data_IF_372674812986
#
_entry.id   IF_372674812986
#
_cell.length_a   1.000
_cell.length_b   1.000
_cell.length_c   1.000
_cell.angle_alpha   90.00
_cell.angle_beta   90.00
_cell.angle_gamma   90.00
#
_symmetry.space_group_name_H-M   'P 1'
#
loop_
_entity.id
_entity.type
_entity.pdbx_description
1 polymer ?
#
# COMPACT_ATOMS: atom_id res chain seq x y z
N UNK A 1 13.46 -4.79 -21.10
CA UNK A 1 13.87 -3.82 -21.12
C UNK A 1 12.64 -2.97 -22.02
N UNK A 2 11.36 -3.39 -21.84
CA UNK A 2 10.21 -2.58 -22.76
C UNK A 2 9.40 -2.05 -21.80
N UNK A 3 9.13 -1.73 -21.04
CA UNK A 3 7.86 -1.08 -20.94
C UNK A 3 7.78 0.27 -19.98
N UNK A 4 9.14 1.41 -19.97
CA UNK A 4 9.27 2.26 -19.68
C UNK A 4 9.00 3.66 -20.45
N UNK A 5 8.95 3.20 -21.55
CA UNK A 5 8.27 4.55 -22.99
C UNK A 5 6.97 4.88 -23.30
N UNK A 6 6.31 4.13 -22.22
CA UNK A 6 4.69 4.20 -22.16
C UNK A 6 3.98 5.44 -20.93
N UNK A 7 4.99 5.50 -20.09
CA UNK A 7 4.61 6.40 -19.29
C UNK A 7 4.58 7.94 -19.37
N UNK A 8 6.01 7.59 -20.47
CA UNK A 8 6.53 9.46 -20.63
C UNK A 8 5.88 10.38 -21.38
N UNK A 9 4.60 9.97 -22.27
CA UNK A 9 3.93 10.81 -23.39
C UNK A 9 2.86 11.13 -22.78
N UNK A 10 2.58 10.00 -21.50
CA UNK A 10 0.95 10.77 -20.93
C UNK A 10 1.08 12.46 -19.86
N UNK A 11 2.21 12.27 -19.46
CA UNK A 11 2.34 12.91 -17.93
C UNK A 11 3.47 14.28 -18.50
N UNK A 12 2.94 15.18 -18.93
CA UNK A 12 3.79 16.44 -18.85
C UNK A 12 4.53 17.35 -18.04
N UNK A 13 4.38 16.45 -16.75
CA UNK A 13 5.00 17.11 -15.53
C UNK A 13 5.20 16.90 -14.33
N UNK A 14 6.28 16.04 -14.03
CA UNK A 14 6.09 15.75 -12.37
C UNK A 14 6.48 16.24 -11.68
N UNK A 15 5.53 17.17 -10.95
CA UNK A 15 5.77 18.24 -10.09
C UNK A 15 5.80 17.70 -8.39
N UNK A 16 6.73 18.40 -7.32
CA UNK A 16 6.73 17.60 -6.42
C UNK A 16 7.83 16.02 -6.04
N UNK A 17 8.87 16.44 -4.90
CA UNK A 17 9.75 15.67 -4.86
C UNK A 17 8.91 14.36 -4.43
N UNK A 18 9.06 13.25 -4.53
CA UNK A 18 8.38 11.60 -4.52
C UNK A 18 8.57 11.66 -3.38
N UNK A 19 7.36 11.22 -2.36
CA UNK A 19 7.18 10.83 -1.05
C UNK A 19 7.86 9.51 -0.82
N UNK A 20 8.16 9.03 -0.24
CA UNK A 20 9.19 7.99 0.02
C UNK A 20 7.83 6.81 1.01
N UNK A 21 7.19 5.91 0.01
CA UNK A 21 6.90 4.63 1.00
C UNK A 21 8.08 3.56 0.67
N UNK A 22 7.67 2.83 1.82
CA UNK A 22 8.47 1.54 2.42
C UNK A 22 8.74 0.83 1.42
N UNK A 23 7.83 0.57 0.15
CA UNK A 23 8.28 -0.55 -0.84
C UNK A 23 8.12 0.17 -2.06
N UNK A 24 7.88 1.15 -2.53
CA UNK A 24 8.09 2.37 -3.40
C UNK A 24 8.48 3.66 -3.35
N UNK A 25 7.80 4.26 -4.48
CA UNK A 25 7.85 5.87 -4.17
C UNK A 25 6.64 6.18 -4.79
N UNK A 26 6.27 7.59 -4.69
CA UNK A 26 4.47 8.20 -4.92
C UNK A 26 5.24 9.26 -5.78
N UNK A 27 4.61 9.44 -6.40
CA UNK A 27 4.55 10.69 -7.48
C UNK A 27 3.14 11.53 -7.90
N UNK A 28 4.02 12.66 -7.53
CA UNK A 28 1.94 13.00 -8.09
C UNK A 28 2.47 13.53 -9.85
N UNK A 29 1.63 13.33 -10.15
CA UNK A 29 1.48 13.06 -12.32
C UNK A 29 0.20 14.43 -12.10
N UNK A 30 0.06 15.31 -13.31
CA UNK A 30 -0.64 16.13 -13.82
C UNK A 30 -1.52 15.29 -15.18
N UNK A 31 -2.82 15.31 -15.37
CA UNK A 31 -3.12 14.87 -17.01
C UNK A 31 -3.36 16.06 -17.88
N UNK A 32 -3.66 15.89 -19.14
CA UNK A 32 -3.81 17.19 -19.57
C UNK A 32 -5.46 18.14 -19.56
N UNK A 33 -5.76 16.90 -18.45
CA UNK A 33 -7.29 17.97 -17.94
C UNK A 33 -7.16 18.33 -16.91
N UNK A 34 -6.07 19.33 -16.69
CA UNK A 34 -5.66 19.62 -15.32
C UNK A 34 -6.05 18.70 -13.73
N UNK A 35 -6.29 17.40 -14.09
CA UNK A 35 -6.41 16.12 -13.10
C UNK A 35 -5.07 15.61 -12.45
N UNK A 36 -4.80 16.21 -10.82
CA UNK A 36 -3.47 14.69 -10.57
C UNK A 36 -4.00 13.71 -9.93
N UNK A 37 -2.88 12.69 -10.79
CA UNK A 37 -3.19 11.78 -9.90
C UNK A 37 -1.65 10.84 -9.19
N UNK A 38 -1.69 10.60 -7.86
CA UNK A 38 -1.16 9.75 -7.14
C UNK A 38 -0.08 8.75 -8.38
N UNK A 39 0.83 8.79 -8.42
CA UNK A 39 1.44 7.49 -9.06
C UNK A 39 2.33 6.62 -8.05
N UNK A 40 2.48 5.02 -7.74
CA UNK A 40 2.91 4.97 -7.14
C UNK A 40 3.82 3.95 -7.92
N UNK A 41 5.47 3.88 -7.76
CA UNK A 41 5.84 2.81 -8.21
C UNK A 41 6.86 1.79 -7.22
N UNK A 42 6.89 1.10 -7.84
CA UNK A 42 7.68 -0.41 -7.22
C UNK A 42 9.27 0.29 -7.63
N UNK A 43 9.95 -0.38 -6.36
CA UNK A 43 11.71 -0.33 -6.28
C UNK A 43 12.20 -1.17 -7.34
N UNK A 44 13.25 -1.11 -7.98
CA UNK A 44 13.87 -2.14 -8.96
C UNK A 44 14.71 -3.37 -8.13
N UNK A 45 13.84 -4.07 -8.83
CA UNK A 45 14.38 -5.65 -8.27
C UNK A 45 14.06 -6.01 -6.82
N UNK A 46 12.96 -5.08 -6.00
CA UNK A 46 12.36 -5.47 -4.96
C UNK A 46 11.80 -7.19 -4.61
N UNK A 47 11.14 -8.07 -6.11
CA UNK A 47 10.85 -9.05 -6.20
C UNK A 47 12.21 -10.18 -5.57
N UNK A 48 13.08 -9.83 -6.12
CA UNK A 48 14.17 -10.63 -6.05
C UNK A 48 15.07 -10.59 -4.52
N UNK A 49 14.70 -9.17 -3.99
CA UNK A 49 15.25 -8.57 -2.22
C UNK A 49 14.28 -9.58 -1.16
N UNK A 50 12.88 -9.32 -1.67
CA UNK A 50 12.11 -9.98 -0.44
C UNK A 50 12.55 -11.42 -0.59
N UNK A 51 12.69 -12.38 -2.03
CA UNK A 51 12.38 -13.81 -2.09
C UNK A 51 14.01 -14.08 -1.41
N UNK A 52 15.31 -13.19 -1.69
CA UNK A 52 15.98 -13.63 -0.94
C UNK A 52 16.14 -13.60 0.58
N UNK A 53 15.76 -12.17 0.50
CA UNK A 53 15.92 -12.69 2.46
C UNK A 53 14.66 -13.36 3.12
N UNK A 54 13.23 -13.49 2.67
CA UNK A 54 12.38 -14.52 2.96
C UNK A 54 13.66 -16.30 3.38
N UNK A 55 14.24 -16.32 2.29
CA UNK A 55 15.30 -17.28 2.45
C UNK A 55 16.31 -17.52 3.66
N UNK A 56 16.75 -16.60 3.47
CA UNK A 56 18.18 -16.22 4.31
C UNK A 56 16.95 -16.68 5.66
N UNK A 57 16.16 -15.77 5.82
CA UNK A 57 15.37 -15.62 7.32
C UNK A 57 14.42 -17.04 7.53
N UNK A 58 14.08 -17.88 6.49
CA UNK A 58 13.81 -18.99 6.80
C UNK A 58 14.91 -19.85 6.83
N UNK A 59 15.96 -20.00 6.48
CA UNK A 59 17.20 -20.84 6.98
C UNK A 59 17.82 -20.41 8.44
N UNK A 60 17.50 -18.92 8.77
CA UNK A 60 18.13 -18.47 9.95
C UNK A 60 16.99 -19.27 11.27
N UNK A 61 15.73 -19.21 11.28
CA UNK A 61 15.08 -19.65 11.32
C UNK A 61 14.66 -20.94 11.91
N UNK A 62 14.84 -21.99 11.20
CA UNK A 62 14.95 -23.09 11.29
C UNK A 62 16.73 -23.55 11.79
N UNK A 63 17.80 -23.06 11.53
CA UNK A 63 18.81 -23.00 12.01
C UNK A 63 18.91 -22.71 13.77
N UNK A 64 17.95 -21.53 14.60
CA UNK A 64 18.33 -21.50 15.80
C UNK A 64 16.82 -21.61 16.29
N UNK A 65 15.81 -22.25 15.90
CA UNK A 65 14.81 -23.17 16.58
C UNK A 65 15.20 -23.85 17.38
N UNK A 66 15.74 -24.86 17.70
CA UNK A 66 16.26 -25.49 18.86
C UNK A 66 16.84 -24.76 19.85
N UNK A 67 17.33 -23.30 19.90
CA UNK A 67 17.89 -22.81 21.22
C UNK A 67 16.92 -21.82 21.83
N UNK A 68 15.86 -21.17 20.84
CA UNK A 68 14.46 -20.52 21.43
C UNK A 68 13.48 -21.21 21.58
N UNK A 69 13.42 -21.04 23.04
CA UNK A 69 12.23 -21.55 23.86
C UNK A 69 10.90 -21.08 23.62
N UNK A 70 10.52 -21.13 22.18
CA UNK A 70 8.93 -20.53 21.79
C UNK A 70 8.17 -21.53 21.47
N UNK A 71 7.05 -21.62 22.92
CA UNK A 71 6.50 -22.69 22.48
C UNK A 71 5.00 -21.83 21.82
N UNK A 72 5.45 -21.43 20.68
CA UNK A 72 4.17 -20.94 19.42
C UNK A 72 3.03 -21.63 19.20
N UNK A 73 3.41 -23.22 19.21
CA UNK A 73 2.31 -23.95 18.87
C UNK A 73 2.24 -24.19 17.31
N UNK A 74 2.75 -23.31 16.67
CA UNK A 74 3.59 -23.36 15.09
C UNK A 74 4.26 -23.41 15.08
N UNK A 75 5.23 -24.19 13.68
CA UNK A 75 6.37 -24.15 13.10
C UNK A 75 6.80 -22.61 12.54
N UNK A 76 7.87 -21.94 13.16
CA UNK A 76 8.67 -20.40 12.80
C UNK A 76 8.79 -21.24 11.69
N UNK A 77 9.10 -22.08 10.54
CA UNK A 77 9.41 -21.64 9.14
C UNK A 77 7.61 -21.45 8.38
N UNK A 78 6.77 -22.50 9.06
CA UNK A 78 5.57 -21.62 8.56
C UNK A 78 5.11 -19.97 8.49
N UNK A 79 5.22 -19.54 9.90
CA UNK A 79 5.27 -18.05 10.04
C UNK A 79 6.30 -17.48 9.29
N UNK A 80 6.95 -17.79 8.88
CA UNK A 80 7.93 -16.77 7.78
C UNK A 80 7.87 -17.12 6.81
N UNK A 81 6.85 -18.35 6.50
CA UNK A 81 6.42 -18.88 4.37
C UNK A 81 4.98 -18.07 4.71
N UNK A 82 4.05 -17.53 5.57
CA UNK A 82 3.13 -16.75 5.73
C UNK A 82 3.45 -15.10 5.85
N UNK A 83 4.24 -14.67 6.06
CA UNK A 83 4.84 -13.41 5.96
C UNK A 83 5.43 -13.26 4.99
N UNK A 84 6.15 -13.89 4.27
CA UNK A 84 7.07 -13.85 2.79
C UNK A 84 5.63 -14.07 1.88
N UNK A 85 4.37 -14.78 2.01
CA UNK A 85 3.53 -14.77 1.01
C UNK A 85 2.80 -13.41 1.25
N UNK A 86 2.41 -12.33 2.09
CA UNK A 86 1.89 -11.72 2.57
C UNK A 86 2.90 -10.15 2.29
N UNK A 87 4.21 -10.30 2.17
CA UNK A 87 5.02 -9.65 1.75
C UNK A 87 4.91 -9.60 -0.10
N UNK A 88 4.39 -10.59 -0.59
CA UNK A 88 4.50 -11.07 -2.28
C UNK A 88 2.90 -10.34 -2.18
N UNK A 89 2.10 -10.49 -1.93
CA UNK A 89 0.89 -9.78 -2.22
C UNK A 89 0.93 -8.45 -1.63
N UNK A 90 1.95 -7.67 -1.10
CA UNK A 90 2.00 -6.35 -1.00
C UNK A 90 2.49 -5.27 -1.96
N UNK A 91 3.33 -6.07 -2.77
CA UNK A 91 4.30 -5.87 -4.10
C UNK A 91 3.36 -5.96 -5.30
N UNK A 92 2.08 -6.84 -5.47
CA UNK A 92 1.25 -6.65 -6.11
C UNK A 92 0.51 -5.60 -6.27
N UNK A 93 0.97 -4.57 -7.43
CA UNK A 93 -0.22 -3.41 -7.62
C UNK A 93 -1.28 -3.74 -7.70
N UNK A 94 -1.73 -5.15 -9.08
CA UNK A 94 -2.77 -5.03 -9.52
C UNK A 94 -3.96 -5.46 -8.43
N UNK A 95 -3.52 -6.31 -7.42
CA UNK A 95 -4.03 -6.78 -6.32
C UNK A 95 -4.77 -5.93 -5.42
N UNK A 96 -3.81 -4.72 -4.94
CA UNK A 96 -3.98 -3.55 -4.53
C UNK A 96 -5.05 -2.84 -5.07
N UNK A 97 -4.91 -2.26 -5.87
CA UNK A 97 -6.07 -1.98 -6.88
C UNK A 97 -7.06 -2.57 -7.22
N UNK A 98 -7.23 -3.70 -7.41
CA UNK A 98 -8.53 -4.64 -7.37
C UNK A 98 -8.56 -4.57 -6.09
N UNK A 99 -8.14 -4.27 -4.63
CA UNK A 99 -8.94 -4.57 -3.79
C UNK A 99 -9.69 -3.06 -3.19
N UNK A 100 -8.78 -1.92 -3.64
CA UNK A 100 -9.35 -0.77 -3.77
C UNK A 100 -10.68 -0.50 -4.15
N UNK A 101 -11.02 -1.24 -5.28
CA UNK A 101 -12.06 -1.19 -6.53
C UNK A 101 -13.09 -2.02 -5.15
N UNK A 102 -13.04 -3.13 -4.37
CA UNK A 102 -13.54 -3.57 -3.75
C UNK A 102 -14.45 -2.89 -2.41
N UNK A 103 -12.98 -2.30 -1.66
CA UNK A 103 -13.59 -1.19 -0.70
C UNK A 103 -14.07 -0.21 -1.33
N UNK A 104 -14.32 0.58 -1.98
CA UNK A 104 -14.61 1.29 -2.68
C UNK A 104 -16.44 1.27 -2.75
N UNK A 105 -16.30 -0.17 -3.39
CA UNK A 105 -18.08 -0.79 -3.30
C UNK A 105 -18.83 -0.76 -2.05
N UNK A 106 -17.56 -1.46 -0.94
CA UNK A 106 -18.02 -1.55 0.00
C UNK A 106 -18.33 -0.48 1.19
N UNK A 107 -17.68 0.62 0.45
CA UNK A 107 -18.24 2.21 1.69
C UNK A 107 -18.84 3.09 0.64
N UNK A 108 -19.55 2.51 -0.34
CA UNK A 108 -20.19 3.75 -1.41
C UNK A 108 -21.03 4.94 -0.93
N UNK A 109 -22.19 3.87 -0.56
CA UNK A 109 -23.05 4.87 0.80
C UNK A 109 -22.60 5.45 2.11
N UNK A 110 -21.11 5.46 2.22
CA UNK A 110 -20.78 5.85 3.94
C UNK A 110 -19.95 7.28 3.23
N UNK A 111 -20.61 8.87 3.31
CA UNK A 111 -20.42 10.04 2.79
C UNK A 111 -18.53 10.22 3.77
N UNK A 112 -18.45 9.86 4.93
CA UNK A 112 -17.18 9.86 5.65
C UNK A 112 -16.03 8.76 5.04
N UNK A 113 -16.31 8.39 4.18
CA UNK A 113 -14.89 7.45 4.21
C UNK A 113 -14.90 7.63 2.13
N UNK A 114 -14.15 8.43 2.46
CA UNK A 114 -13.24 8.71 0.63
C UNK A 114 -12.09 7.65 0.24
N UNK A 115 -12.66 7.08 -0.91
CA UNK A 115 -11.73 5.85 -1.71
C UNK A 115 -11.30 6.79 -2.73
N UNK A 116 -9.35 6.83 -2.95
CA UNK A 116 -8.87 7.48 -4.14
C UNK A 116 -9.58 6.54 -5.55
N UNK A 117 -10.22 6.86 -6.48
CA UNK A 117 -10.53 6.37 -7.40
C UNK A 117 -9.20 5.38 -8.66
N UNK A 118 -9.14 3.95 -8.57
CA UNK A 118 -8.56 3.27 -9.34
C UNK A 118 -8.32 3.41 -10.70
N UNK A 119 -7.16 3.86 -11.53
CA UNK A 119 -6.90 4.46 -12.63
C UNK A 119 -6.36 3.21 -13.69
N UNK A 120 -7.01 2.11 -13.39
CA UNK A 120 -6.39 0.58 -14.32
C UNK A 120 -5.55 0.90 -15.52
N UNK A 121 -5.94 1.73 -16.37
CA UNK A 121 -5.08 2.16 -17.71
C UNK A 121 -4.15 3.03 -17.43
N UNK A 122 -3.75 3.30 -16.48
CA UNK A 122 -2.17 4.02 -16.26
C UNK A 122 -1.62 2.81 -14.94
N UNK A 123 -2.06 1.77 -15.00
CA UNK A 123 -1.68 0.98 -13.84
C UNK A 123 -1.11 -0.43 -14.48
N UNK A 124 -0.32 -1.11 -13.33
CA UNK A 124 0.53 -2.59 -13.99
C UNK A 124 0.78 -3.40 -12.54
N UNK A 125 1.72 -4.45 -12.71
CA UNK A 125 1.94 -4.94 -11.34
C UNK A 125 3.39 -4.34 -10.62
N UNK A 126 3.51 -3.41 -11.23
CA UNK A 126 4.78 -2.66 -10.54
C UNK A 126 4.20 -1.05 -10.41
N UNK A 127 3.25 -0.46 -11.28
CA UNK A 127 2.65 0.69 -10.90
C UNK A 127 1.18 0.64 -10.46
N UNK A 128 0.97 1.77 -9.45
CA UNK A 128 -0.32 2.08 -9.40
C UNK A 128 -0.81 3.33 -9.46
N UNK A 129 -1.36 3.69 -10.10
CA UNK A 129 -2.21 4.72 -10.22
C UNK A 129 -3.29 4.92 -9.19
N UNK A 130 -3.64 5.84 -8.61
CA UNK A 130 -4.89 6.50 -8.10
C UNK A 130 -5.19 8.19 -8.15
N UNK A 131 -6.23 8.36 -8.14
CA UNK A 131 -6.56 10.01 -8.25
C UNK A 131 -6.18 10.43 -7.09
N UNK A 132 -5.86 11.43 -7.05
CA UNK A 132 -4.93 12.71 -5.97
C UNK A 132 -5.88 12.81 -5.09
N UNK A 133 -5.40 12.70 -3.63
CA UNK A 133 -6.32 13.44 -2.44
C UNK A 133 -5.49 14.65 -1.72
N UNK A 134 -6.16 15.41 -1.51
CA UNK A 134 -5.27 16.72 -0.71
C UNK A 134 -5.79 16.18 0.65
N UNK A 135 -5.14 16.18 1.59
CA UNK A 135 -5.58 15.73 3.13
C UNK A 135 -4.73 16.03 4.29
N UNK A 136 -5.08 16.31 5.46
CA UNK A 136 -3.98 16.26 6.61
C UNK A 136 -3.77 14.78 7.55
N UNK A 137 -2.26 14.89 7.49
CA UNK A 137 -2.27 13.62 8.35
C UNK A 137 -2.81 13.71 9.99
N UNK A 138 -3.12 12.55 10.48
CA UNK A 138 -3.38 12.50 11.43
C UNK A 138 -2.70 12.76 12.83
N UNK A 139 -0.98 13.38 12.52
CA UNK A 139 -0.06 13.07 13.30
C UNK A 139 0.43 14.54 13.19
N UNK A 140 -0.23 15.57 12.30
CA UNK A 140 0.02 16.75 12.13
C UNK A 140 -0.99 17.42 13.19
N UNK A 141 -0.77 17.81 14.71
CA UNK A 141 -2.24 18.10 15.65
C UNK A 141 -2.30 19.48 14.92
N UNK A 142 -1.60 20.41 14.41
CA UNK A 142 -1.26 21.99 14.51
C UNK A 142 -2.20 22.10 12.90
N UNK A 143 -2.06 21.19 12.16
CA UNK A 143 -2.68 21.62 11.06
C UNK A 143 -4.15 20.94 11.18
N UNK A 144 -4.55 19.56 12.48
CA UNK A 144 -5.78 19.29 12.61
C UNK A 144 -6.51 20.71 13.48
N UNK A 145 -6.48 21.05 14.78
CA UNK A 145 -6.11 22.16 15.19
C UNK A 145 -6.87 23.29 13.76
N UNK A 146 -5.92 23.68 13.13
CA UNK A 146 -6.49 25.04 12.12
C UNK A 146 -7.59 24.49 11.48
N UNK A 147 -8.14 23.53 11.07
CA UNK A 147 -9.12 22.98 10.43
C UNK A 147 -10.24 22.77 11.36
N UNK A 148 -10.02 22.75 12.52
CA UNK A 148 -11.35 21.86 13.50
C UNK A 148 -11.65 20.26 13.41
N UNK A 149 -10.71 20.29 12.91
CA UNK A 149 -10.59 18.33 12.78
C UNK A 149 -10.45 17.97 14.46
N UNK A 150 -11.42 16.82 15.15
CA UNK A 150 -11.24 16.62 16.26
C UNK A 150 -11.10 15.19 16.08
N UNK A 151 -9.58 14.91 16.31
CA UNK A 151 -9.31 13.35 16.23
C UNK A 151 -10.35 12.57 16.73
N UNK A 152 -10.83 12.59 18.21
CA UNK A 152 -12.42 11.55 18.39
C UNK A 152 -13.31 11.39 17.60
N UNK A 153 -13.84 11.96 16.81
CA UNK A 153 -14.58 11.78 15.98
C UNK A 153 -14.55 10.75 14.44
N UNK A 154 -13.09 11.08 14.18
CA UNK A 154 -12.51 9.76 13.58
C UNK A 154 -12.32 8.42 14.14
N UNK A 155 -12.17 8.19 15.21
CA UNK A 155 -11.81 6.93 15.73
C UNK A 155 -12.85 5.73 15.16
N UNK A 156 -14.38 6.39 15.29
CA UNK A 156 -15.13 5.30 14.95
C UNK A 156 -15.30 5.09 13.25
N UNK A 157 -14.51 5.73 12.75
CA UNK A 157 -14.77 5.35 11.26
C UNK A 157 -13.58 4.53 10.77
N UNK A 158 -12.32 5.35 11.79
CA UNK A 158 -11.26 4.50 11.11
C UNK A 158 -11.61 2.67 12.02
N UNK A 159 -12.38 2.50 13.14
CA UNK A 159 -12.70 1.44 13.63
C UNK A 159 -13.44 0.32 12.58
N UNK A 160 -14.41 0.95 12.10
CA UNK A 160 -15.37 0.48 10.87
C UNK A 160 -14.64 -0.06 9.85
N UNK A 161 -13.13 0.50 9.15
CA UNK A 161 -12.28 0.44 8.48
C UNK A 161 -11.78 -0.72 8.42
N UNK A 162 -11.37 -0.53 9.66
CA UNK A 162 -10.46 -1.70 10.11
C UNK A 162 -10.98 -3.24 9.96
N UNK A 163 -12.19 -3.33 10.94
CA UNK A 163 -13.03 -3.96 11.05
C UNK A 163 -13.83 -4.91 9.68
N UNK A 164 -14.10 -3.48 8.94
CA UNK A 164 -13.93 -4.07 7.33
C UNK A 164 -13.25 -4.00 6.21
N UNK A 165 -11.58 -4.74 6.72
CA UNK A 165 -10.89 -4.63 5.96
C UNK A 165 -10.74 -5.98 5.30
N UNK A 166 -11.13 -6.21 3.80
CA UNK A 166 -11.16 -7.75 3.69
C UNK A 166 -10.09 -8.59 3.47
N UNK A 167 -8.75 -7.96 3.81
CA UNK A 167 -7.69 -8.65 3.09
C UNK A 167 -6.90 -9.25 4.43
N UNK A 168 -6.95 -8.99 5.77
CA UNK A 168 -7.01 -9.84 6.71
C UNK A 168 -7.60 -10.88 6.94
N UNK A 169 -6.86 -11.84 6.65
CA UNK A 169 -7.34 -13.75 7.16
C UNK A 169 -7.06 -13.24 9.18
N UNK A 170 -8.44 -13.40 9.23
CA UNK A 170 -8.39 -13.98 11.04
C UNK A 170 -7.74 -14.62 11.23
N UNK A 171 -6.22 -15.02 12.12
CA UNK A 171 -5.36 -15.45 12.67
C UNK A 171 -6.29 -16.14 13.84
#
# INVERSE_FOLDING_TARGET
>A
PTSTHCLSSAASDVYKRPASASLGQVYNAKIKNNNYLAVKVQRPNLYFLIRRDVVILRFLATFFSPFLPLNIGVGIGEIIDEFGKALFDEIDYEKEGLNALKFANLFKENPNVFIPKFEKQFSSKRVITTSWIDGVKLKDRALLEENNLIPASFIKTLSLIHISEPTRPYL
#
